data_IF_310770678928
#
_entry.id   IF_310770678928
#
_cell.length_a   1.000
_cell.length_b   1.000
_cell.length_c   1.000
_cell.angle_alpha   90.00
_cell.angle_beta   90.00
_cell.angle_gamma   90.00
#
_symmetry.space_group_name_H-M   'P 1'
#
loop_
_entity.id
_entity.type
_entity.pdbx_description
1 polymer ?
#
# COMPACT_ATOMS: atom_id res chain seq x y z
N UNK A 1 5.13 -15.39 26.63
CA UNK A 1 4.78 -13.89 25.68
C UNK A 1 4.83 -12.79 26.74
N UNK A 2 6.10 -11.73 26.85
CA UNK A 2 6.12 -11.06 27.40
C UNK A 2 5.32 -9.80 27.21
N UNK A 3 4.29 -9.46 28.19
CA UNK A 3 3.60 -8.21 27.76
C UNK A 3 4.00 -6.96 28.04
N UNK A 4 4.69 -6.14 26.94
CA UNK A 4 4.64 -5.25 27.38
C UNK A 4 3.78 -4.37 27.62
N UNK A 5 4.02 -3.59 28.70
CA UNK A 5 2.67 -2.83 29.87
C UNK A 5 1.66 -1.95 29.09
N UNK A 6 2.40 -1.43 27.96
CA UNK A 6 1.49 -0.57 26.67
C UNK A 6 1.12 -1.09 25.42
N UNK A 7 1.33 -2.20 25.36
CA UNK A 7 0.37 -2.69 23.96
C UNK A 7 -0.68 -4.07 24.33
N UNK A 8 -1.71 -3.83 24.15
CA UNK A 8 -2.72 -4.73 24.15
C UNK A 8 -2.66 -5.16 22.74
N UNK A 9 -3.37 -6.39 22.84
CA UNK A 9 -3.51 -7.27 21.74
C UNK A 9 -5.09 -7.61 21.71
N UNK A 10 -5.79 -7.71 20.56
CA UNK A 10 -7.07 -8.24 20.67
C UNK A 10 -6.66 -9.24 19.31
N UNK A 11 -8.01 -10.63 19.89
CA UNK A 11 -8.01 -11.49 19.16
C UNK A 11 -9.37 -11.38 18.43
N UNK A 12 -9.37 -11.59 17.36
CA UNK A 12 -10.66 -11.34 16.37
C UNK A 12 -11.01 -12.44 15.84
N UNK A 13 -12.68 -12.80 15.91
CA UNK A 13 -12.88 -13.67 14.88
C UNK A 13 -12.53 -14.23 13.55
N UNK A 14 -12.27 -15.36 13.38
CA UNK A 14 -11.76 -15.95 12.08
C UNK A 14 -12.53 -15.23 11.02
N UNK A 15 -12.04 -15.18 9.85
CA UNK A 15 -12.77 -14.36 8.50
C UNK A 15 -12.95 -12.70 8.58
N UNK A 16 -12.51 -12.21 10.04
CA UNK A 16 -12.90 -10.71 9.96
C UNK A 16 -11.77 -9.58 9.68
N UNK A 17 -10.31 -10.06 9.47
CA UNK A 17 -9.40 -9.66 8.68
C UNK A 17 -9.88 -8.15 7.75
N UNK A 18 -10.92 -8.36 6.52
CA UNK A 18 -10.78 -7.36 6.04
C UNK A 18 -11.77 -6.70 6.28
N UNK A 19 -13.12 -7.09 7.13
CA UNK A 19 -13.65 -5.83 7.57
C UNK A 19 -13.67 -5.39 8.25
N UNK A 20 -12.35 -5.64 9.32
CA UNK A 20 -11.74 -4.51 10.94
C UNK A 20 -10.15 -4.41 10.59
N UNK A 21 -9.18 -4.84 9.62
CA UNK A 21 -8.17 -4.36 9.55
C UNK A 21 -8.07 -2.71 8.65
N UNK A 22 -7.46 -1.86 8.89
CA UNK A 22 -7.88 -0.66 8.16
C UNK A 22 -6.72 -1.08 6.86
N UNK A 23 -6.24 -1.62 6.79
CA UNK A 23 -5.23 -1.76 5.97
C UNK A 23 -6.00 -2.17 4.01
N UNK A 24 -6.87 -3.03 4.96
CA UNK A 24 -8.10 -4.10 3.99
C UNK A 24 -9.43 -3.44 3.73
N UNK A 25 -9.45 -1.84 4.26
CA UNK A 25 -10.37 -1.28 3.79
C UNK A 25 -10.22 0.11 2.65
N UNK A 26 -9.25 -0.42 2.32
CA UNK A 26 -8.98 0.57 0.83
C UNK A 26 -7.54 1.09 1.05
N UNK A 27 -6.54 1.13 1.96
CA UNK A 27 -5.02 1.59 2.34
C UNK A 27 -4.44 0.75 1.25
N UNK A 28 -4.36 -0.36 1.18
CA UNK A 28 -3.35 -1.72 0.43
C UNK A 28 -4.19 -0.78 -1.29
N UNK A 29 -5.40 -0.90 -1.54
CA UNK A 29 -5.71 -0.57 -2.78
C UNK A 29 -5.57 0.42 -3.60
N UNK A 30 -5.78 1.82 -2.72
CA UNK A 30 -4.91 2.79 -2.96
C UNK A 30 -3.47 3.26 -3.45
N UNK A 31 -2.73 2.71 -2.16
CA UNK A 31 -0.92 2.19 -2.72
C UNK A 31 -1.04 1.50 -3.59
N UNK A 32 -1.56 0.58 -4.11
CA UNK A 32 -1.36 -0.30 -5.13
C UNK A 32 -2.11 0.63 -6.79
N UNK A 33 -2.39 1.72 -6.61
CA UNK A 33 -2.82 2.27 -7.97
C UNK A 33 -2.05 3.50 -7.98
N UNK A 34 -1.38 3.58 -6.76
CA UNK A 34 -0.10 4.69 -6.91
C UNK A 34 0.78 4.12 -7.62
N UNK A 35 1.28 2.78 -6.85
CA UNK A 35 2.62 2.03 -7.29
C UNK A 35 2.35 1.93 -9.12
N UNK A 36 1.13 1.35 -9.63
CA UNK A 36 0.92 0.58 -10.74
C UNK A 36 1.05 2.06 -11.65
N UNK A 37 -0.01 3.36 -11.15
CA UNK A 37 0.21 4.83 -12.14
C UNK A 37 2.26 5.12 -12.47
N UNK A 38 3.20 4.74 -11.14
CA UNK A 38 4.40 4.82 -11.37
C UNK A 38 5.20 4.17 -12.12
N UNK A 39 4.89 2.67 -11.73
CA UNK A 39 5.29 1.70 -12.68
C UNK A 39 5.01 2.28 -14.22
N UNK A 40 4.08 1.90 -14.69
CA UNK A 40 3.35 2.37 -16.10
C UNK A 40 4.01 3.78 -16.40
N UNK A 41 4.28 4.70 -15.73
CA UNK A 41 5.03 5.94 -16.52
C UNK A 41 6.81 5.76 -16.57
N UNK A 42 6.86 4.93 -15.60
CA UNK A 42 8.41 4.28 -15.56
C UNK A 42 8.55 3.17 -17.22
N UNK A 43 7.36 2.17 -17.72
CA UNK A 43 7.13 1.37 -18.54
C UNK A 43 7.14 2.70 -20.27
N UNK A 44 6.27 3.59 -19.88
CA UNK A 44 6.38 4.40 -20.99
C UNK A 44 7.23 5.08 -21.37
N UNK A 45 7.75 5.70 -19.99
CA UNK A 45 9.42 6.70 -21.00
C UNK A 45 10.17 6.08 -21.47
N UNK A 46 10.53 4.09 -20.80
CA UNK A 46 11.14 3.46 -21.69
C UNK A 46 10.75 2.87 -23.74
N UNK A 47 9.56 2.97 -23.71
CA UNK A 47 8.96 3.44 -24.75
C UNK A 47 9.82 4.25 -26.08
N UNK A 48 9.33 5.55 -25.11
CA UNK A 48 9.20 6.64 -25.82
C UNK A 48 11.21 6.78 -25.80
N UNK A 49 12.11 6.53 -25.37
CA UNK A 49 13.21 6.10 -24.90
C UNK A 49 13.44 4.62 -26.79
N UNK A 50 12.48 4.20 -26.77
CA UNK A 50 12.96 2.58 -28.12
C UNK A 50 13.40 1.89 -27.10
N UNK A 51 13.34 1.65 -25.35
CA UNK A 51 13.94 0.44 -25.44
C UNK A 51 12.94 -0.94 -25.90
N UNK A 52 13.68 -2.02 -26.05
CA UNK A 52 12.81 -3.34 -26.15
C UNK A 52 12.08 -4.04 -25.33
N UNK A 53 12.45 -3.99 -24.10
CA UNK A 53 11.76 -4.16 -22.97
C UNK A 53 11.24 -3.16 -22.07
N UNK A 54 10.01 -2.95 -22.02
CA UNK A 54 9.39 -1.76 -21.23
C UNK A 54 9.24 -2.18 -20.00
N UNK A 55 9.22 -3.39 -19.48
CA UNK A 55 9.03 -3.30 -17.99
C UNK A 55 9.89 -3.71 -16.97
N UNK A 56 11.46 -4.01 -17.87
CA UNK A 56 12.45 -4.03 -17.21
C UNK A 56 12.42 -3.05 -15.97
N UNK A 57 12.98 -3.68 -14.58
CA UNK A 57 12.94 -2.81 -13.46
C UNK A 57 14.00 -3.36 -12.65
N UNK A 58 14.94 -2.68 -12.36
CA UNK A 58 15.59 -3.46 -10.45
C UNK A 58 15.06 -3.18 -9.60
N UNK A 59 15.22 -3.98 -8.52
CA UNK A 59 14.65 -4.20 -7.04
C UNK A 59 14.66 -2.56 -6.70
N UNK A 60 16.16 -2.03 -6.93
CA UNK A 60 16.11 -0.84 -6.03
C UNK A 60 14.93 0.42 -6.40
N UNK A 61 14.79 0.29 -7.92
CA UNK A 61 13.65 1.60 -8.60
C UNK A 61 12.72 0.88 -8.08
N UNK A 62 12.38 -0.57 -7.88
CA UNK A 62 10.69 -0.72 -7.21
C UNK A 62 10.91 -0.57 -6.06
N UNK A 63 11.78 -0.55 -4.93
CA UNK A 63 11.43 -0.03 -3.27
C UNK A 63 11.61 1.61 -3.67
N UNK A 64 11.85 2.31 -4.30
CA UNK A 64 11.86 3.63 -4.31
C UNK A 64 9.91 3.66 -5.10
N UNK A 65 9.87 2.92 -6.01
CA UNK A 65 8.37 3.34 -6.39
C UNK A 65 7.17 2.72 -5.44
N UNK A 66 7.54 1.83 -4.20
CA UNK A 66 6.83 1.82 -3.10
C UNK A 66 7.05 2.89 -2.20
N UNK A 67 8.06 3.45 -2.07
CA UNK A 67 8.25 3.94 -0.52
C UNK A 67 7.50 5.43 -1.43
N UNK A 68 7.82 5.96 -2.72
CA UNK A 68 6.85 6.80 -3.26
C UNK A 68 5.52 6.84 -3.25
N UNK A 69 4.82 5.63 -3.57
CA UNK A 69 3.16 5.80 -3.55
C UNK A 69 2.77 5.76 -2.58
N UNK A 70 3.73 4.84 -1.31
CA UNK A 70 3.03 5.03 0.37
C UNK A 70 2.55 6.18 0.57
N UNK A 71 3.72 7.39 0.40
CA UNK A 71 4.09 8.84 0.71
C UNK A 71 2.87 9.32 -0.27
N UNK A 72 2.22 8.84 -1.34
CA UNK A 72 1.12 9.47 -1.78
C UNK A 72 -0.46 8.70 -1.18
N UNK A 73 -0.30 8.21 -0.10
CA UNK A 73 -1.35 7.77 -0.09
C UNK A 73 -1.86 8.37 1.37
N UNK A 74 -2.84 9.59 0.67
CA UNK A 74 -3.13 10.40 1.71
C UNK A 74 -3.77 10.19 3.49
N UNK A 75 -3.51 10.99 4.09
CA UNK A 75 -4.10 10.62 5.78
C UNK A 75 -5.45 11.01 5.68
N UNK A 76 -6.46 11.65 4.62
CA UNK A 76 -7.53 11.46 4.78
C UNK A 76 -7.87 9.97 4.11
N UNK A 77 -7.42 9.51 3.07
CA UNK A 77 -7.97 7.94 3.11
C UNK A 77 -7.43 7.01 3.79
N UNK A 78 -6.33 7.39 5.03
CA UNK A 78 -6.71 6.64 6.05
C UNK A 78 -7.12 6.61 7.25
N UNK A 79 -7.79 7.89 7.69
CA UNK A 79 -8.28 8.58 7.85
C UNK A 79 -9.69 7.70 8.16
N UNK A 80 -10.26 7.78 6.37
CA UNK A 80 -11.88 7.09 6.10
C UNK A 80 -11.53 5.79 6.50
N UNK A 81 -10.16 4.96 6.12
CA UNK A 81 -10.10 3.55 6.23
C UNK A 81 -10.56 3.13 7.57
N UNK A 82 -9.71 3.38 8.85
CA UNK A 82 -9.88 3.78 9.97
C UNK A 82 -11.23 3.65 10.18
N UNK A 83 -12.12 4.44 10.14
CA UNK A 83 -13.32 4.86 10.48
C UNK A 83 -14.30 3.57 9.75
N UNK A 84 -14.46 3.21 8.33
CA UNK A 84 -14.99 2.12 8.28
C UNK A 84 -14.73 0.84 9.01
N UNK A 85 -13.36 0.77 8.91
CA UNK A 85 -12.86 -0.39 9.44
C UNK A 85 -13.45 -0.59 11.08
N UNK A 86 -14.42 0.03 11.81
CA UNK A 86 -14.74 0.04 12.92
C UNK A 86 -13.88 0.38 14.42
N UNK A 87 -12.74 0.09 13.99
CA UNK A 87 -11.75 0.83 14.81
C UNK A 87 -11.48 2.38 15.25
N UNK A 88 -12.04 2.36 15.63
CA UNK A 88 -12.39 3.98 16.53
C UNK A 88 -12.83 4.06 17.97
#
# INVERSE_FOLDING_TARGET
PTKSPQICVEFLNPNMTCCIQPLDQGIIWCFKAHYRRLFYECALARDIAGQADLYKINQKKIMGLADEAWKTVGNTTVANCRRHSGIL
#
